data_IF_480681120398
#
_entry.id   IF_480681120398
#
_cell.length_a   1.000
_cell.length_b   1.000
_cell.length_c   1.000
_cell.angle_alpha   90.00
_cell.angle_beta   90.00
_cell.angle_gamma   90.00
#
_symmetry.space_group_name_H-M   'P 1'
#
loop_
_entity.id
_entity.type
_entity.pdbx_description
1 polymer ?
#
# COMPACT_ATOMS: atom_id res chain seq x y z
N UNK A 1 -20.60 1.47 -15.33
CA UNK A 1 -20.47 2.13 -14.27
C UNK A 1 -19.28 1.14 -13.69
N UNK A 2 -19.61 -0.09 -13.69
CA UNK A 2 -18.53 -1.63 -12.95
C UNK A 2 -17.10 -1.34 -13.99
N UNK A 3 -17.26 -0.68 -15.21
CA UNK A 3 -15.83 -0.81 -15.95
C UNK A 3 -15.05 0.45 -15.00
N UNK A 4 -15.95 1.39 -14.72
CA UNK A 4 -14.88 2.68 -14.31
C UNK A 4 -14.42 2.32 -12.83
N UNK A 5 -15.55 1.65 -11.86
CA UNK A 5 -14.93 1.17 -10.79
C UNK A 5 -13.64 0.03 -10.83
N UNK A 6 -13.61 -0.57 -11.90
CA UNK A 6 -12.23 -1.62 -11.85
C UNK A 6 -11.37 -0.98 -12.23
N UNK A 7 -11.12 0.33 -13.41
CA UNK A 7 -10.31 1.32 -13.75
C UNK A 7 -9.91 1.68 -12.39
N UNK A 8 -10.77 2.68 -11.38
CA UNK A 8 -10.28 3.33 -9.83
C UNK A 8 -9.97 1.97 -9.46
N UNK A 9 -9.70 1.23 -9.26
CA UNK A 9 -9.57 -0.22 -8.02
C UNK A 9 -8.14 -0.25 -8.83
N UNK A 10 -7.91 -0.14 -9.87
CA UNK A 10 -6.49 -1.35 -10.50
C UNK A 10 -5.59 0.08 -10.45
N UNK A 11 -5.99 1.57 -10.55
CA UNK A 11 -5.76 2.75 -10.18
C UNK A 11 -4.45 2.56 -8.65
N UNK A 12 -6.05 2.36 -7.64
CA UNK A 12 -5.63 2.77 -6.17
C UNK A 12 -4.55 1.02 -6.06
N UNK A 13 -4.79 0.41 -6.28
CA UNK A 13 -3.41 -0.47 -6.33
C UNK A 13 -2.16 -0.64 -7.22
N UNK A 14 -1.97 0.06 -8.10
CA UNK A 14 -0.90 0.88 -8.46
C UNK A 14 -0.54 1.84 -7.88
N UNK A 15 -1.33 2.98 -7.12
CA UNK A 15 -0.71 4.15 -6.44
C UNK A 15 -0.08 3.50 -5.35
N UNK A 16 -0.67 2.44 -4.55
CA UNK A 16 -0.30 1.88 -3.57
C UNK A 16 0.76 1.25 -3.42
N UNK A 17 1.16 0.56 -4.82
CA UNK A 17 2.70 -0.01 -5.36
C UNK A 17 4.00 0.51 -5.10
N UNK A 18 3.49 1.76 -6.30
CA UNK A 18 4.49 2.26 -6.58
C UNK A 18 4.61 3.39 -5.20
N UNK A 19 3.57 3.70 -4.30
CA UNK A 19 3.92 4.62 -3.47
C UNK A 19 4.76 3.72 -2.27
N UNK A 20 4.79 2.54 -2.26
CA UNK A 20 5.21 1.40 -1.39
C UNK A 20 6.63 1.44 -1.57
N UNK A 21 7.16 0.86 -3.11
CA UNK A 21 7.71 0.69 -3.46
C UNK A 21 9.10 2.07 -3.52
N UNK A 22 8.38 3.22 -4.45
CA UNK A 22 9.05 4.27 -3.80
C UNK A 22 9.74 4.78 -2.40
N UNK A 23 8.92 4.66 -1.60
CA UNK A 23 8.91 5.14 0.01
C UNK A 23 10.26 3.93 0.36
N UNK A 24 10.04 2.74 0.54
CA UNK A 24 11.45 1.63 0.55
C UNK A 24 12.32 2.16 -0.52
N UNK A 25 12.66 2.37 -1.03
CA UNK A 25 13.58 3.11 -2.27
C UNK A 25 14.57 3.56 -1.82
N UNK A 26 13.81 5.19 -1.21
CA UNK A 26 14.12 6.74 -0.37
C UNK A 26 14.45 6.09 0.69
N UNK A 27 13.92 4.53 1.97
CA UNK A 27 14.49 4.73 2.84
C UNK A 27 15.64 3.43 2.69
N UNK A 28 16.03 2.83 1.95
CA UNK A 28 16.97 2.43 1.42
C UNK A 28 18.24 3.42 1.02
N UNK A 29 17.86 4.04 -0.18
CA UNK A 29 19.19 5.23 -0.44
C UNK A 29 19.26 6.34 0.81
N UNK A 30 18.46 6.56 1.74
CA UNK A 30 19.13 7.36 3.37
C UNK A 30 19.62 6.40 3.92
N UNK A 31 19.64 5.28 4.33
CA UNK A 31 20.72 4.36 4.88
C UNK A 31 21.85 3.79 4.44
N UNK A 32 22.25 4.10 2.97
CA UNK A 32 23.33 3.87 2.24
C UNK A 32 24.06 5.34 2.13
N UNK A 33 23.25 6.41 2.35
CA UNK A 33 24.09 8.05 2.67
C UNK A 33 25.62 7.98 3.52
N UNK A 34 26.82 7.99 3.10
CA UNK A 34 28.33 8.12 4.14
C UNK A 34 27.79 9.58 4.85
N UNK A 35 26.91 9.67 5.92
CA UNK A 35 26.96 10.97 6.59
C UNK A 35 25.33 11.28 7.01
N UNK A 36 24.93 12.37 6.78
CA UNK A 36 23.25 12.62 7.11
C UNK A 36 22.79 12.67 5.65
N UNK A 37 21.59 11.69 5.62
CA UNK A 37 20.56 11.91 4.54
C UNK A 37 20.39 12.94 3.63
N UNK A 38 20.53 13.41 2.39
CA UNK A 38 19.88 14.73 1.78
C UNK A 38 18.46 15.03 2.06
N UNK A 39 18.59 16.09 2.33
CA UNK A 39 17.33 16.80 2.69
C UNK A 39 16.24 16.63 1.77
N UNK A 40 16.32 16.40 0.40
CA UNK A 40 15.68 16.44 -0.47
C UNK A 40 14.76 15.02 -0.51
N UNK A 41 16.12 13.98 -0.26
CA UNK A 41 14.91 12.49 -0.16
C UNK A 41 14.30 12.53 1.11
N UNK A 42 14.89 12.54 1.98
CA UNK A 42 13.68 12.77 3.19
C UNK A 42 12.89 13.78 2.94
N UNK A 43 12.34 14.60 1.81
CA UNK A 43 11.14 15.32 1.59
C UNK A 43 10.50 14.50 0.96
N UNK A 44 10.77 13.38 -0.03
CA UNK A 44 9.70 12.95 -0.39
C UNK A 44 8.82 11.75 0.38
N UNK A 45 9.63 10.96 1.50
CA UNK A 45 8.86 10.28 2.82
C UNK A 45 7.77 10.64 2.84
N UNK A 46 7.21 11.82 3.58
CA UNK A 46 5.71 12.11 3.16
C UNK A 46 4.83 11.74 1.99
N UNK A 47 5.53 12.15 1.17
CA UNK A 47 4.78 12.45 -0.38
C UNK A 47 4.45 10.60 -0.98
N UNK A 48 4.93 10.11 -0.16
CA UNK A 48 5.34 8.76 -0.73
C UNK A 48 4.49 8.01 0.03
N UNK A 49 4.18 8.40 1.52
CA UNK A 49 3.61 7.76 2.36
C UNK A 49 1.88 8.11 2.18
N UNK A 50 1.85 9.28 1.62
CA UNK A 50 0.18 9.69 1.42
C UNK A 50 0.05 9.00 0.23
N UNK A 51 1.03 8.99 -1.21
CA UNK A 51 0.70 8.22 -2.11
C UNK A 51 0.00 6.79 -2.08
N UNK A 52 0.90 5.91 -0.94
CA UNK A 52 0.79 4.86 -0.91
C UNK A 52 -0.54 4.52 -0.03
N UNK A 53 -1.17 5.30 0.77
CA UNK A 53 -2.13 5.23 1.87
C UNK A 53 -3.45 5.72 1.07
N UNK A 54 -3.58 6.45 -0.01
CA UNK A 54 -4.46 7.28 -0.99
C UNK A 54 -4.56 6.20 -1.50
N UNK A 55 -3.73 5.68 -2.00
CA UNK A 55 -3.60 4.52 -3.30
C UNK A 55 -4.90 2.81 -2.93
N UNK A 56 -3.89 2.49 -1.57
CA UNK A 56 -4.82 1.43 -0.68
C UNK A 56 -6.12 1.99 -0.31
N UNK A 57 -6.51 2.99 0.06
CA UNK A 57 -7.34 3.58 0.78
C UNK A 57 -8.47 3.51 -0.86
N UNK A 58 -8.09 4.08 -2.16
CA UNK A 58 -8.82 3.75 -3.62
C UNK A 58 -9.20 2.69 -3.59
N UNK A 59 -8.41 1.72 -3.25
CA UNK A 59 -8.39 0.18 -3.56
C UNK A 59 -9.47 -0.63 -2.85
N UNK A 60 -9.36 0.06 -1.09
CA UNK A 60 -10.60 -0.99 -0.45
C UNK A 60 -12.01 -0.44 -0.74
N UNK A 61 -12.02 0.78 -0.93
CA UNK A 61 -13.67 1.44 -1.30
C UNK A 61 -13.88 0.95 -2.39
N UNK A 62 -12.89 0.80 -3.31
CA UNK A 62 -13.67 0.65 -4.88
C UNK A 62 -13.77 -0.77 -5.11
N UNK A 63 -13.10 -1.54 -3.99
CA UNK A 63 -13.02 -3.14 -4.16
C UNK A 63 -14.01 -3.93 -3.49
N UNK A 64 -14.51 -3.28 -2.13
CA UNK A 64 -15.86 -3.17 -1.37
C UNK A 64 -16.91 -3.13 -1.94
N UNK A 65 -16.91 -1.52 -2.65
CA UNK A 65 -18.19 -1.30 -3.86
C UNK A 65 -18.28 -2.60 -4.47
N UNK A 66 -17.00 -2.77 -5.37
CA UNK A 66 -17.49 -3.67 -6.34
C UNK A 66 -17.94 -5.36 -5.79
N UNK A 67 -17.66 -5.39 -4.57
CA UNK A 67 -17.98 -6.64 -4.10
C UNK A 67 -19.53 -6.73 -3.63
N UNK A 68 -20.19 -5.73 -3.21
CA UNK A 68 -21.66 -6.18 -2.61
C UNK A 68 -22.64 -5.49 -4.04
N UNK A 69 -22.20 -4.73 -5.40
CA UNK A 69 -22.64 -4.52 -6.29
C UNK A 69 -22.48 -5.69 -7.32
N UNK A 70 -21.74 -6.55 -7.60
CA UNK A 70 -21.37 -7.65 -8.24
C UNK A 70 -21.55 -9.11 -7.92
N UNK A 71 -21.47 -8.70 -6.86
CA UNK A 71 -20.86 -10.25 -5.46
C UNK A 71 -22.09 -9.98 -4.64
N UNK A 72 -22.86 -8.99 -4.68
CA UNK A 72 -23.97 -8.90 -3.51
C UNK A 72 -23.56 -9.65 -1.85
N UNK A 73 -22.50 -9.26 -1.63
CA UNK A 73 -21.73 -9.84 -0.57
C UNK A 73 -21.24 -10.79 -0.11
N UNK A 74 -21.77 -11.71 -1.21
CA UNK A 74 -21.50 -12.90 -1.22
C UNK A 74 -19.93 -13.27 -0.98
N UNK A 75 -19.64 -14.70 0.51
CA UNK A 75 -18.25 -15.12 0.40
C UNK A 75 -17.86 -16.06 -0.91
N UNK A 76 -17.20 -14.98 -1.32
CA UNK A 76 -16.87 -16.19 -2.68
C UNK A 76 -15.88 -17.71 -3.05
N UNK A 77 -14.87 -17.55 -2.04
CA UNK A 77 -13.69 -18.59 -1.78
C UNK A 77 -12.97 -18.22 -0.36
N UNK A 78 -11.73 -19.19 -0.04
CA UNK A 78 -10.94 -19.12 0.37
C UNK A 78 -9.75 -18.01 0.04
N UNK A 79 -9.70 -18.30 -1.30
CA UNK A 79 -9.00 -17.51 -2.00
C UNK A 79 -9.43 -15.88 -2.11
N UNK A 80 -10.87 -15.34 -1.94
CA UNK A 80 -11.13 -14.35 -1.77
C UNK A 80 -10.79 -13.74 -0.19
N UNK A 81 -10.89 -14.85 0.79
CA UNK A 81 -10.41 -14.06 2.54
C UNK A 81 -9.34 -13.75 2.46
N UNK A 82 -8.11 -15.03 1.62
CA UNK A 82 -6.85 -14.76 1.81
C UNK A 82 -6.68 -13.36 0.84
N UNK A 83 -7.19 -13.04 0.22
CA UNK A 83 -7.14 -11.48 -0.89
C UNK A 83 -7.41 -10.21 0.35
N UNK A 84 -8.37 -10.27 1.29
CA UNK A 84 -8.62 -9.63 2.20
C UNK A 84 -7.76 -9.29 3.17
N UNK A 85 -7.05 -10.87 3.82
CA UNK A 85 -6.19 -10.65 4.60
C UNK A 85 -5.02 -10.34 3.99
N UNK A 86 -4.79 -10.08 2.84
CA UNK A 86 -3.42 -9.41 2.25
C UNK A 86 -3.47 -7.71 2.00
N UNK A 87 -4.55 -7.19 1.91
CA UNK A 87 -5.31 -6.05 2.16
C UNK A 87 -5.28 -5.38 2.97
N UNK A 88 -5.59 -5.92 4.00
CA UNK A 88 -6.06 -5.52 5.24
C UNK A 88 -4.51 -5.29 6.02
N UNK A 89 -3.22 -6.21 5.73
CA UNK A 89 -1.88 -6.14 6.09
C UNK A 89 -1.50 -4.81 5.50
N UNK A 90 -1.41 -4.64 4.39
CA UNK A 90 -0.76 -3.44 3.45
C UNK A 90 -1.50 -2.10 3.81
N UNK A 91 -2.85 -2.49 4.43
CA UNK A 91 -3.17 -0.90 4.51
C UNK A 91 -2.93 -1.20 6.51
N UNK A 92 -2.57 -1.82 7.19
CA UNK A 92 -2.11 -1.65 8.47
C UNK A 92 -0.43 -1.12 8.16
N UNK A 93 0.07 -2.03 7.55
CA UNK A 93 1.25 -0.98 7.42
C UNK A 93 1.46 0.31 6.65
N UNK A 94 0.49 0.94 5.73
CA UNK A 94 0.62 2.39 5.18
C UNK A 94 0.26 2.98 6.47
N UNK A 95 -0.82 2.58 6.92
CA UNK A 95 -1.63 3.37 8.64
C UNK A 95 -0.82 3.65 9.49
N UNK A 96 0.39 2.51 9.80
CA UNK A 96 1.84 2.73 10.58
C UNK A 96 2.60 3.81 10.16
N UNK A 97 2.95 3.85 8.58
CA UNK A 97 3.79 4.56 7.99
C UNK A 97 3.31 6.43 7.71
N UNK A 98 1.91 5.91 7.74
CA UNK A 98 1.48 7.62 7.67
C UNK A 98 1.47 8.49 9.54
N UNK A 99 1.10 7.01 10.22
CA UNK A 99 1.43 7.63 11.84
C UNK A 99 2.84 7.82 12.23
N UNK A 100 3.83 7.33 11.48
CA UNK A 100 5.38 7.63 12.24
C UNK A 100 5.84 9.00 11.37
N UNK A 101 5.55 9.23 10.29
CA UNK A 101 5.57 10.08 9.45
C UNK A 101 5.26 11.44 10.14
N UNK A 102 3.45 11.35 10.68
CA UNK A 102 3.20 12.76 11.46
C UNK A 102 3.49 12.75 12.74
N UNK A 103 4.03 11.64 13.23
CA UNK A 103 4.08 11.69 14.75
C UNK A 103 5.87 11.63 14.55
N UNK A 104 6.81 11.85 13.91
CA UNK A 104 8.00 11.64 13.67
C UNK A 104 8.29 13.26 13.44
N UNK A 105 9.79 14.03 13.57
CA UNK A 105 10.43 14.74 12.95
C UNK A 105 10.83 15.06 12.53
N UNK A 106 11.14 16.09 11.42
CA UNK A 106 11.44 16.32 10.12
C UNK A 106 13.19 15.61 9.96
N UNK A 107 13.24 14.50 8.89
CA UNK A 107 14.62 14.30 8.96
C UNK A 107 14.80 13.13 9.45
N UNK A 108 13.81 12.51 10.79
CA UNK A 108 14.13 11.67 11.31
C UNK A 108 13.78 10.18 10.51
N UNK A 109 14.72 9.00 10.46
CA UNK A 109 14.71 7.98 10.39
C UNK A 109 13.39 6.93 10.28
N UNK A 110 12.95 6.02 9.89
CA UNK A 110 11.41 5.74 9.99
C UNK A 110 11.83 4.24 11.14
N UNK A 111 10.61 4.20 11.99
CA UNK A 111 11.18 3.19 13.30
C UNK A 111 11.49 1.68 12.37
N UNK A 112 12.45 0.97 12.94
CA UNK A 112 12.86 -0.32 12.73
C UNK A 112 12.09 -1.27 12.11
N UNK A 113 10.50 -1.04 12.61
CA UNK A 113 9.73 -2.22 12.28
C UNK A 113 9.33 -1.57 10.79
N UNK A 114 8.76 -0.54 10.87
CA UNK A 114 7.92 -0.40 9.28
C UNK A 114 9.36 -0.64 8.31
N UNK A 115 10.61 -0.51 8.46
CA UNK A 115 11.33 -0.57 7.80
C UNK A 115 11.90 -2.41 7.09
N UNK A 116 11.09 -3.48 7.91
CA UNK A 116 10.82 -4.96 8.01
C UNK A 116 9.54 -5.03 6.85
N UNK A 117 8.62 -4.65 7.37
CA UNK A 117 7.19 -4.22 7.03
C UNK A 117 6.75 -3.72 5.93
N UNK A 118 7.66 -2.84 5.32
CA UNK A 118 7.28 -1.97 4.34
C UNK A 118 7.67 -2.83 2.81
N UNK A 119 8.62 -3.93 2.46
CA UNK A 119 9.37 -4.88 1.79
C UNK A 119 8.16 -5.37 1.62
N UNK A 120 7.62 -6.23 3.00
CA UNK A 120 6.42 -7.06 3.32
C UNK A 120 5.13 -6.57 2.68
N UNK A 121 4.59 -5.42 3.01
CA UNK A 121 3.43 -5.39 2.44
C UNK A 121 3.01 -4.55 1.38
N UNK A 122 4.75 -4.52 0.31
CA UNK A 122 5.19 -4.34 -1.42
C UNK A 122 4.88 -5.91 -1.64
N UNK A 123 5.46 -6.85 -1.40
CA UNK A 123 5.36 -8.11 -1.63
C UNK A 123 3.87 -8.70 -1.55
N UNK A 124 3.12 -8.45 -0.13
CA UNK A 124 1.22 -8.66 -0.42
C UNK A 124 1.13 -8.18 -1.43
N UNK A 125 1.38 -6.95 -1.68
CA UNK A 125 0.06 -6.00 -3.04
C UNK A 125 0.38 -7.04 -4.24
N UNK A 126 1.74 -7.91 -4.72
CA UNK A 126 1.81 -8.73 -6.01
C UNK A 126 0.89 -10.07 -5.31
N UNK A 127 0.78 -10.40 -4.24
CA UNK A 127 0.16 -11.78 -3.99
C UNK A 127 -1.57 -11.19 -3.95
N UNK A 128 -1.65 -10.24 -3.30
CA UNK A 128 -3.22 -9.52 -3.40
C UNK A 128 -3.82 -9.32 -4.82
N UNK A 129 -2.73 -9.18 -5.73
CA UNK A 129 -2.91 -9.05 -7.33
C UNK A 129 -3.61 -10.81 -8.00
N UNK A 130 -2.41 -11.71 -7.57
CA UNK A 130 -2.27 -13.34 -8.01
C UNK A 130 -3.65 -13.99 -7.68
N UNK A 131 -4.12 -13.54 -6.14
CA UNK A 131 -5.26 -13.65 -5.65
C UNK A 131 -6.62 -13.33 -6.73
N UNK A 132 -6.47 -11.72 -6.53
CA UNK A 132 -7.40 -10.90 -7.11
C UNK A 132 -7.78 -12.18 -8.76
N UNK A 133 -6.57 -12.32 -9.46
CA UNK A 133 -6.76 -12.83 -10.53
C UNK A 133 -7.13 -13.97 -10.83
N UNK A 134 -6.80 -14.89 -9.96
CA UNK A 134 -7.66 -16.19 -9.42
C UNK A 134 -9.49 -16.39 -9.11
N UNK A 135 -9.37 -15.43 -8.34
CA UNK A 135 -11.14 -15.60 -8.26
C UNK A 135 -11.64 -14.67 -8.45
N UNK A 136 -11.74 -13.76 -9.83
CA UNK A 136 -12.08 -12.90 -10.53
C UNK A 136 -11.87 -12.95 -11.83
N UNK A 137 -10.85 -13.52 -12.37
CA UNK A 137 -10.63 -13.77 -13.99
C UNK A 137 -11.28 -15.02 -14.29
#
# INVERSE_FOLDING_TARGET
>A
MLTFLKILHLFGLMLGAAGGLGGMMVAIQAKRSEGAPPPGLLALRPRFTLITLSGVLLLWLTGLWLWLVRYEGALLSTAFLLKLVAAAFILAVALLGFMAVRRGQPGTPPPAYLQRLGPLAGLASYIAVALAVYVFG
#
